data_IF_261016424192
#
_entry.id   IF_261016424192
#
_cell.length_a   1.000
_cell.length_b   1.000
_cell.length_c   1.000
_cell.angle_alpha   90.00
_cell.angle_beta   90.00
_cell.angle_gamma   90.00
#
_symmetry.space_group_name_H-M   'P 1'
#
loop_
_entity.id
_entity.type
_entity.pdbx_description
1 polymer ?
#
# COMPACT_ATOMS: atom_id res chain seq x y z
N UNK A 1 25.65 6.42 4.04
CA UNK A 1 25.13 5.85 3.31
C UNK A 1 24.78 3.93 4.11
N UNK A 2 25.72 3.11 4.50
CA UNK A 2 25.77 1.71 4.88
C UNK A 2 25.37 1.99 6.25
N UNK A 3 25.63 2.76 6.90
CA UNK A 3 25.53 3.28 8.48
C UNK A 3 24.06 3.46 8.74
N UNK A 4 23.13 4.17 8.01
CA UNK A 4 21.69 3.92 7.95
C UNK A 4 21.06 3.23 7.41
N UNK A 5 21.57 2.11 6.68
CA UNK A 5 20.64 0.89 6.15
C UNK A 5 21.03 0.24 6.89
N UNK A 6 22.44 -0.30 7.69
CA UNK A 6 22.62 -1.53 8.62
C UNK A 6 21.54 -0.91 10.06
N UNK A 7 21.43 0.58 10.01
CA UNK A 7 21.04 0.67 11.39
C UNK A 7 19.03 0.22 11.64
N UNK A 8 18.64 0.56 10.14
CA UNK A 8 17.26 0.31 10.06
C UNK A 8 16.94 -1.21 9.96
N UNK A 9 17.92 -2.02 9.28
CA UNK A 9 17.69 -3.27 9.25
C UNK A 9 17.49 -3.69 10.73
N UNK A 10 18.48 -3.68 11.63
CA UNK A 10 18.53 -4.11 13.10
C UNK A 10 17.64 -3.36 13.58
N UNK A 11 16.84 -2.84 13.18
CA UNK A 11 15.60 -2.24 13.93
C UNK A 11 14.80 -3.00 13.54
N UNK A 12 14.81 -3.12 11.85
CA UNK A 12 13.40 -3.84 11.37
C UNK A 12 13.34 -5.56 12.20
N UNK A 13 14.32 -6.02 12.25
CA UNK A 13 14.58 -7.16 13.00
C UNK A 13 13.45 -7.51 13.84
N UNK A 14 13.04 -6.62 15.33
CA UNK A 14 12.72 -6.78 16.37
C UNK A 14 10.99 -5.92 15.37
N UNK A 15 11.05 -5.87 14.64
CA UNK A 15 9.56 -5.78 13.97
C UNK A 15 9.02 -7.06 13.63
N UNK A 16 9.82 -7.89 12.83
CA UNK A 16 9.88 -9.58 12.14
C UNK A 16 9.16 -10.16 13.39
N UNK A 17 9.90 -10.22 14.26
CA UNK A 17 9.11 -11.22 15.29
C UNK A 17 7.82 -10.79 15.89
N UNK A 18 7.19 -9.40 16.00
CA UNK A 18 6.02 -9.12 16.14
C UNK A 18 5.36 -9.55 14.77
N UNK A 19 5.64 -9.26 13.90
CA UNK A 19 4.47 -9.34 12.58
C UNK A 19 4.36 -11.31 12.65
N UNK A 20 5.61 -12.00 13.07
CA UNK A 20 5.33 -13.50 13.55
C UNK A 20 4.41 -13.96 14.11
N UNK A 21 4.27 -13.30 15.21
CA UNK A 21 3.47 -13.25 16.17
C UNK A 21 2.13 -13.31 15.66
N UNK A 22 2.18 -12.42 15.02
CA UNK A 22 0.38 -11.54 14.68
C UNK A 22 0.08 -12.39 13.63
N UNK A 23 0.87 -13.03 12.78
CA UNK A 23 0.65 -13.63 11.84
C UNK A 23 -0.14 -15.17 11.91
N UNK A 24 0.82 -15.68 13.32
CA UNK A 24 -0.09 -16.95 14.20
C UNK A 24 -1.08 -16.69 14.59
N UNK A 25 -1.45 -15.72 15.37
CA UNK A 25 -2.16 -15.48 16.60
C UNK A 25 -3.38 -15.11 15.10
N UNK A 26 -3.55 -14.81 13.96
CA UNK A 26 -4.52 -14.73 13.09
C UNK A 26 -5.10 -15.86 12.67
N UNK A 27 -4.09 -16.86 12.23
CA UNK A 27 -4.27 -18.12 11.51
C UNK A 27 -4.66 -18.63 12.70
N UNK A 28 -4.17 -18.89 14.15
CA UNK A 28 -5.01 -19.31 15.02
C UNK A 28 -6.21 -19.07 15.34
N UNK A 29 -6.64 -17.82 15.40
CA UNK A 29 -7.85 -17.06 15.14
C UNK A 29 -9.13 -17.83 14.56
N UNK A 30 -8.47 -17.62 13.05
CA UNK A 30 -9.62 -18.52 12.22
C UNK A 30 -9.52 -19.53 12.98
N UNK A 31 -8.81 -20.54 12.72
CA UNK A 31 -9.23 -22.17 13.71
C UNK A 31 -9.96 -22.04 14.49
N UNK A 32 -9.81 -21.30 15.47
CA UNK A 32 -10.64 -21.27 16.79
C UNK A 32 -11.80 -20.99 16.67
N UNK A 33 -12.10 -19.82 15.97
CA UNK A 33 -13.36 -19.91 15.00
C UNK A 33 -14.32 -21.36 14.69
N UNK A 34 -13.70 -21.72 14.17
CA UNK A 34 -14.24 -22.91 13.18
C UNK A 34 -14.60 -24.27 14.40
N UNK A 35 -13.59 -24.16 15.18
CA UNK A 35 -13.72 -25.11 16.16
C UNK A 35 -14.49 -24.79 17.27
N UNK A 36 -14.80 -23.06 17.68
CA UNK A 36 -15.99 -22.75 18.81
C UNK A 36 -17.14 -23.07 17.81
N UNK A 37 -17.29 -22.87 16.16
CA UNK A 37 -18.54 -22.88 15.43
C UNK A 37 -19.17 -24.53 15.93
N UNK A 38 -17.73 -25.72 15.34
CA UNK A 38 -18.38 -27.18 15.62
C UNK A 38 -18.73 -27.72 17.33
N UNK A 39 -18.37 -27.04 18.00
CA UNK A 39 -19.16 -27.26 19.54
C UNK A 39 -20.52 -26.74 19.70
N UNK A 40 -20.81 -25.77 19.08
CA UNK A 40 -22.49 -26.09 18.82
C UNK A 40 -23.23 -26.70 18.40
N UNK A 41 -22.52 -27.80 17.67
CA UNK A 41 -23.38 -29.16 17.58
C UNK A 41 -23.16 -29.97 18.23
N UNK A 42 -22.75 -29.97 19.78
CA UNK A 42 -22.39 -30.98 20.64
C UNK A 42 -23.24 -30.67 21.53
N UNK A 43 -24.29 -31.51 22.06
CA UNK A 43 -25.20 -31.05 23.41
C UNK A 43 -24.51 -31.39 24.82
N UNK A 44 -24.48 -31.25 25.39
CA UNK A 44 -24.17 -31.21 27.03
C UNK A 44 -23.05 -30.99 27.37
N UNK A 45 -22.49 -30.59 28.96
CA UNK A 45 -21.62 -30.37 29.43
C UNK A 45 -20.46 -29.90 28.75
N UNK A 46 -19.96 -31.23 28.57
CA UNK A 46 -18.57 -30.96 27.67
C UNK A 46 -18.69 -30.24 26.21
N UNK A 47 -19.93 -30.22 25.55
CA UNK A 47 -19.54 -29.40 24.70
C UNK A 47 -19.06 -28.39 24.95
N UNK A 48 -20.13 -27.31 25.97
CA UNK A 48 -20.03 -26.27 27.12
C UNK A 48 -18.88 -25.68 26.84
N UNK A 49 -18.13 -27.04 28.35
CA UNK A 49 -16.95 -26.65 28.58
C UNK A 49 -15.21 -26.24 27.15
N UNK A 50 -15.66 -26.68 26.11
CA UNK A 50 -14.78 -27.39 25.06
C UNK A 50 -14.83 -25.53 24.22
N UNK A 51 -16.34 -25.58 23.94
CA UNK A 51 -16.75 -23.56 23.65
C UNK A 51 -16.05 -22.55 24.51
N UNK A 52 -16.46 -23.00 25.88
CA UNK A 52 -15.75 -21.58 26.67
C UNK A 52 -13.78 -21.60 26.42
N UNK A 53 -13.47 -22.72 25.87
CA UNK A 53 -12.12 -23.16 25.93
C UNK A 53 -11.64 -22.68 25.08
N UNK A 54 -12.61 -22.78 23.74
CA UNK A 54 -12.36 -22.18 22.13
C UNK A 54 -12.39 -20.48 22.04
N UNK A 55 -13.47 -19.81 22.66
CA UNK A 55 -13.73 -18.64 23.01
C UNK A 55 -12.66 -17.86 23.61
N UNK A 56 -12.26 -18.52 24.37
CA UNK A 56 -10.78 -17.71 25.03
C UNK A 56 -9.93 -17.93 24.67
N UNK A 57 -9.51 -18.83 23.90
CA UNK A 57 -8.55 -19.02 22.59
C UNK A 57 -8.69 -17.48 21.53
N UNK A 58 -9.73 -17.58 21.42
CA UNK A 58 -10.58 -16.82 19.97
C UNK A 58 -9.77 -14.92 20.37
N UNK A 59 -10.90 -15.14 21.40
CA UNK A 59 -10.22 -13.62 22.39
C UNK A 59 -8.87 -13.16 22.76
N UNK A 60 -8.06 -14.16 23.32
CA UNK A 60 -6.90 -14.10 23.27
C UNK A 60 -6.22 -13.66 22.11
N UNK A 61 -6.32 -14.91 21.05
CA UNK A 61 -5.76 -14.60 19.70
C UNK A 61 -6.19 -12.63 19.39
N UNK A 62 -7.14 -12.43 19.07
CA UNK A 62 -7.98 -11.07 18.67
C UNK A 62 -6.94 -9.96 19.41
N UNK A 63 -6.68 -10.14 20.76
CA UNK A 63 -6.34 -9.00 21.87
C UNK A 63 -5.02 -9.13 21.60
N UNK A 64 -4.03 -10.41 21.15
CA UNK A 64 -2.75 -10.24 20.82
C UNK A 64 -2.42 -9.61 19.49
N UNK A 65 -3.54 -9.84 18.64
CA UNK A 65 -3.51 -9.36 17.02
C UNK A 65 -3.49 -7.79 17.49
N UNK A 66 -4.54 -7.26 17.80
CA UNK A 66 -4.52 -5.74 18.42
C UNK A 66 -3.32 -4.95 18.65
N UNK A 67 -3.06 -5.68 19.91
CA UNK A 67 -1.68 -5.03 20.79
C UNK A 67 -0.49 -5.27 20.06
N UNK A 68 -0.21 -6.04 19.24
CA UNK A 68 1.20 -6.63 18.41
C UNK A 68 1.10 -5.69 17.36
N UNK A 69 -0.18 -5.65 16.36
CA UNK A 69 -0.86 -4.41 15.33
C UNK A 69 -0.51 -3.17 15.66
N UNK A 70 -0.97 -2.91 16.13
CA UNK A 70 -0.86 -1.53 16.92
C UNK A 70 0.43 -1.09 17.54
N UNK A 71 1.55 -1.85 18.24
CA UNK A 71 2.71 -1.54 18.58
C UNK A 71 3.72 -2.05 17.03
N UNK A 72 3.37 -2.48 16.03
CA UNK A 72 4.20 -2.72 14.94
C UNK A 72 3.89 -1.64 13.97
N UNK A 73 2.72 -0.82 13.71
CA UNK A 73 2.68 -0.14 13.32
C UNK A 73 3.52 1.53 14.09
N UNK A 74 3.22 1.65 15.41
CA UNK A 74 3.79 2.64 16.11
C UNK A 74 5.15 2.52 15.43
N UNK A 75 5.88 1.55 15.88
CA UNK A 75 7.37 1.39 15.53
C UNK A 75 8.11 1.44 14.97
N UNK A 76 7.23 1.07 13.61
CA UNK A 76 7.33 1.32 11.67
C UNK A 76 7.52 2.72 11.43
N UNK A 77 6.46 3.44 12.26
CA UNK A 77 6.33 4.74 11.88
C UNK A 77 7.14 5.50 12.64
N UNK A 78 7.68 5.13 13.47
CA UNK A 78 8.74 5.89 14.05
C UNK A 78 9.85 5.84 13.79
N UNK A 79 9.95 4.31 13.74
CA UNK A 79 11.72 4.13 12.57
C UNK A 79 11.51 5.14 10.78
N UNK A 80 10.73 5.40 10.71
CA UNK A 80 10.46 5.80 9.59
C UNK A 80 10.59 7.37 9.53
N UNK A 81 10.11 7.74 10.48
CA UNK A 81 10.26 9.22 10.85
C UNK A 81 11.81 9.74 11.04
N UNK A 82 12.48 8.55 12.29
CA UNK A 82 13.93 8.54 12.61
C UNK A 82 14.89 8.89 11.21
N UNK A 83 14.62 8.07 9.66
CA UNK A 83 15.25 7.92 8.97
C UNK A 83 14.88 9.11 7.75
N UNK A 84 13.52 9.46 8.12
CA UNK A 84 13.61 10.96 6.94
C UNK A 84 14.29 12.16 7.82
N UNK A 85 14.31 12.28 9.14
CA UNK A 85 15.04 13.07 9.44
C UNK A 85 16.81 13.10 9.82
N UNK A 86 17.08 11.89 9.41
CA UNK A 86 18.72 11.45 9.74
C UNK A 86 19.02 11.58 8.28
N UNK A 87 18.22 10.95 7.09
CA UNK A 87 18.11 11.86 5.70
C UNK A 87 18.45 13.39 5.26
N UNK A 88 17.24 14.12 5.79
CA UNK A 88 17.21 15.61 5.79
C UNK A 88 18.70 16.31 6.24
N UNK A 89 19.20 15.51 7.70
CA UNK A 89 19.83 16.35 7.82
C UNK A 89 21.36 15.82 7.30
N UNK A 90 21.39 14.78 6.64
CA UNK A 90 22.62 14.30 6.03
C UNK A 90 22.13 15.02 4.31
N UNK A 91 21.27 15.38 3.93
CA UNK A 91 21.38 16.14 2.95
C UNK A 91 21.81 17.57 3.08
N UNK A 92 21.50 17.95 4.25
CA UNK A 92 21.61 19.48 4.71
C UNK A 92 22.92 19.99 4.85
N UNK A 93 23.15 18.80 5.93
CA UNK A 93 25.09 18.43 5.85
C UNK A 93 25.76 18.49 4.55
N UNK A 94 25.30 17.93 3.97
CA UNK A 94 26.22 17.69 2.35
C UNK A 94 26.13 19.21 1.54
N UNK A 95 24.81 20.02 1.43
CA UNK A 95 24.47 21.08 0.81
C UNK A 95 25.52 21.73 1.40
N UNK A 96 25.80 22.19 2.76
CA UNK A 96 27.22 23.14 2.85
C UNK A 96 28.00 22.89 2.61
N UNK A 97 28.47 21.46 2.30
CA UNK A 97 30.04 21.43 1.69
C UNK A 97 30.33 21.00 0.64
N UNK A 98 29.25 21.11 -0.64
CA UNK A 98 28.78 21.65 -1.68
C UNK A 98 29.62 22.78 -2.73
N UNK A 99 31.03 22.69 -3.23
CA UNK A 99 31.54 23.71 -3.76
C UNK A 99 30.84 23.86 -5.16
N UNK A 100 30.07 25.55 -5.07
CA UNK A 100 30.07 26.73 -6.15
C UNK A 100 30.15 26.42 -7.55
N UNK A 101 31.57 25.73 -7.03
CA UNK A 101 31.94 25.66 -8.55
C UNK A 101 31.98 24.23 -9.64
N UNK A 102 31.73 23.22 -8.74
CA UNK A 102 30.89 21.67 -9.27
C UNK A 102 29.05 21.80 -9.31
N UNK A 103 28.28 22.69 -8.87
CA UNK A 103 26.89 22.86 -8.42
C UNK A 103 26.14 22.94 -9.14
N UNK A 104 27.06 24.09 -9.19
CA UNK A 104 26.13 25.36 -10.45
C UNK A 104 25.60 24.72 -12.05
N UNK A 105 26.37 23.79 -12.14
CA UNK A 105 25.86 23.32 -13.53
C UNK A 105 25.14 22.22 -13.45
N UNK A 106 24.72 20.92 -12.58
CA UNK A 106 24.36 20.33 -12.14
C UNK A 106 22.99 20.28 -11.21
N UNK A 107 22.66 20.68 -10.08
CA UNK A 107 21.81 20.61 -9.23
C UNK A 107 21.18 22.05 -8.58
N UNK A 108 20.20 22.17 -8.62
CA UNK A 108 19.51 23.39 -8.23
C UNK A 108 19.01 23.18 -7.19
N UNK A 109 19.17 24.32 -6.00
CA UNK A 109 18.85 24.38 -4.68
C UNK A 109 17.73 23.96 -4.38
N UNK A 110 16.53 24.38 -5.82
CA UNK A 110 15.11 24.33 -5.99
C UNK A 110 15.17 22.47 -5.48
N UNK A 111 15.92 21.30 -6.72
CA UNK A 111 15.82 19.89 -6.22
C UNK A 111 16.16 19.88 -4.89
N UNK A 112 17.11 20.59 -4.75
CA UNK A 112 17.66 19.68 -3.14
C UNK A 112 16.53 19.74 -2.48
N UNK A 113 16.22 21.12 -2.32
CA UNK A 113 14.42 21.24 -1.54
C UNK A 113 13.37 20.29 -1.78
N UNK A 114 12.84 19.96 -3.20
CA UNK A 114 12.13 19.43 -3.18
C UNK A 114 12.82 17.67 -3.12
N UNK A 115 13.77 16.69 -2.94
CA UNK A 115 14.61 15.79 -2.71
C UNK A 115 14.24 16.00 -1.27
N UNK A 116 14.21 16.73 0.22
CA UNK A 116 14.30 16.77 1.27
C UNK A 116 13.22 16.82 1.39
N UNK A 117 12.21 17.47 0.74
CA UNK A 117 10.48 17.32 1.53
C UNK A 117 9.85 16.10 0.92
N UNK A 118 10.30 15.66 -0.43
CA UNK A 118 8.74 14.71 -1.09
C UNK A 118 9.35 13.53 -1.17
N UNK A 119 10.85 13.29 -1.28
CA UNK A 119 11.42 11.84 -1.87
C UNK A 119 11.74 11.28 -0.61
N UNK A 120 11.88 11.97 0.24
CA UNK A 120 12.38 11.34 1.50
C UNK A 120 11.34 11.15 2.38
N UNK A 121 9.81 11.38 2.30
CA UNK A 121 8.71 11.44 3.38
C UNK A 121 8.56 9.93 3.16
N UNK A 122 8.85 9.29 1.55
CA UNK A 122 8.18 8.04 1.38
C UNK A 122 8.71 6.74 1.69
N UNK A 123 9.95 7.25 2.78
CA UNK A 123 10.51 6.53 3.45
C UNK A 123 9.63 5.98 4.52
N UNK A 124 8.78 6.58 5.19
CA UNK A 124 7.94 6.94 6.03
C UNK A 124 6.79 5.10 5.34
N UNK A 125 6.59 5.70 4.52
CA UNK A 125 5.61 4.47 4.00
C UNK A 125 6.03 3.35 3.58
N UNK A 126 7.35 3.43 2.98
CA UNK A 126 8.16 2.60 2.95
C UNK A 126 8.69 1.38 4.23
N UNK A 127 9.07 2.15 5.33
CA UNK A 127 9.04 1.46 6.64
C UNK A 127 7.97 1.08 7.65
N UNK A 128 6.39 1.37 6.43
CA UNK A 128 5.61 1.01 7.23
C UNK A 128 5.04 -0.84 6.74
N UNK A 129 5.20 -0.36 5.14
CA UNK A 129 5.05 -1.56 4.29
C UNK A 129 5.51 -2.46 3.69
N UNK A 130 7.06 -1.78 3.97
CA UNK A 130 8.15 -3.02 3.72
C UNK A 130 8.06 -4.05 4.44
N UNK A 131 8.17 -4.55 5.55
CA UNK A 131 7.99 -5.60 6.43
C UNK A 131 6.73 -6.63 5.48
N UNK A 132 5.65 -6.32 5.35
CA UNK A 132 4.56 -7.15 4.82
C UNK A 132 4.81 -7.50 3.52
N UNK A 133 5.31 -6.95 3.04
CA UNK A 133 6.29 -7.09 1.40
C UNK A 133 7.15 -8.93 1.66
N UNK A 134 7.36 -9.14 2.54
CA UNK A 134 7.89 -10.16 3.06
C UNK A 134 7.29 -11.34 3.67
N UNK A 135 6.60 -10.69 4.41
CA UNK A 135 5.50 -11.98 5.58
C UNK A 135 4.52 -12.22 4.26
N UNK A 136 4.07 -11.33 3.78
CA UNK A 136 2.76 -11.29 2.71
C UNK A 136 2.90 -12.86 2.08
N UNK A 137 3.35 -13.38 1.59
CA UNK A 137 4.27 -14.91 0.99
C UNK A 137 3.95 -15.70 1.68
N UNK A 138 4.40 -15.23 2.81
CA UNK A 138 4.96 -16.57 4.11
C UNK A 138 3.42 -16.97 4.74
N UNK A 139 2.55 -15.68 5.52
CA UNK A 139 1.31 -15.55 5.32
C UNK A 139 0.13 -16.97 4.83
N UNK A 140 0.67 -15.85 3.35
CA UNK A 140 -0.81 -16.83 2.37
C UNK A 140 0.08 -18.24 2.10
N UNK A 141 1.05 -18.56 2.04
CA UNK A 141 1.21 -19.94 2.35
C UNK A 141 0.78 -21.05 3.70
N UNK A 142 1.14 -20.29 4.74
CA UNK A 142 0.59 -20.35 6.13
C UNK A 142 -0.95 -21.18 6.13
N UNK A 143 -1.78 -19.66 5.48
CA UNK A 143 -3.25 -20.00 5.25
C UNK A 143 -3.62 -21.28 4.22
N UNK A 144 -2.69 -21.29 2.72
CA UNK A 144 -2.83 -21.76 2.21
C UNK A 144 -2.99 -23.05 2.64
N UNK A 145 -2.03 -23.86 3.59
CA UNK A 145 -1.78 -25.08 4.32
C UNK A 145 -3.00 -25.59 5.44
N UNK A 146 -3.36 -24.15 6.29
CA UNK A 146 -4.25 -24.41 6.87
C UNK A 146 -5.53 -25.44 6.12
N UNK A 147 -5.54 -24.42 5.17
CA UNK A 147 -7.12 -24.20 4.41
C UNK A 147 -6.89 -25.90 3.72
N UNK A 148 -6.61 -26.15 3.52
CA UNK A 148 -5.91 -27.83 2.90
C UNK A 148 -6.49 -28.83 3.67
N UNK A 149 -5.68 -28.64 4.98
CA UNK A 149 -6.24 -29.62 5.80
C UNK A 149 -7.44 -29.23 6.75
N UNK A 150 -8.62 -28.29 6.55
CA UNK A 150 -9.53 -28.33 6.99
C UNK A 150 -10.82 -28.74 5.85
N UNK A 151 -10.49 -28.11 4.89
CA UNK A 151 -11.63 -28.52 3.65
C UNK A 151 -10.95 -29.54 2.72
N UNK A 152 -9.59 -29.28 2.29
CA UNK A 152 -9.48 -29.94 1.75
C UNK A 152 -9.34 -29.26 -0.06
N UNK A 153 -8.96 -30.39 -1.33
CA UNK A 153 -8.62 -30.14 -2.36
C UNK A 153 -9.78 -28.64 -2.89
N UNK A 154 -10.46 -28.80 -2.43
CA UNK A 154 -11.73 -27.66 -2.88
C UNK A 154 -11.25 -26.07 -2.51
N UNK A 155 -10.24 -26.04 -1.25
CA UNK A 155 -9.54 -24.26 -0.56
C UNK A 155 -8.70 -24.27 -1.83
N UNK A 156 -7.63 -25.10 -2.21
CA UNK A 156 -6.80 -24.64 -3.64
C UNK A 156 -7.83 -24.22 -4.57
N UNK A 157 -8.29 -24.51 -4.92
CA UNK A 157 -9.19 -24.41 -5.90
C UNK A 157 -9.37 -23.03 -5.81
N UNK A 158 -10.46 -22.54 -4.88
CA UNK A 158 -10.60 -21.07 -4.94
C UNK A 158 -9.59 -20.20 -4.40
N UNK A 159 -8.17 -20.72 -3.81
CA UNK A 159 -7.07 -20.09 -3.86
C UNK A 159 -6.40 -20.03 -5.07
N UNK A 160 -6.71 -20.66 -6.00
CA UNK A 160 -5.57 -20.69 -7.01
C UNK A 160 -6.49 -19.70 -7.74
N UNK A 161 -7.39 -18.81 -7.48
CA UNK A 161 -8.13 -17.81 -8.23
C UNK A 161 -6.95 -16.35 -7.71
N UNK A 162 -6.62 -16.72 -6.68
CA UNK A 162 -5.84 -15.14 -6.07
C UNK A 162 -4.65 -15.13 -7.01
N UNK A 163 -4.06 -16.17 -7.46
CA UNK A 163 -3.36 -16.13 -8.77
C UNK A 163 -3.44 -15.72 -10.24
N UNK A 164 -4.76 -15.30 -10.40
CA UNK A 164 -5.17 -14.50 -11.55
C UNK A 164 -5.23 -13.13 -10.94
N UNK A 165 -5.94 -12.55 -9.42
CA UNK A 165 -6.17 -11.50 -9.46
C UNK A 165 -5.29 -10.49 -8.76
N UNK A 166 -4.20 -11.15 -8.22
CA UNK A 166 -2.90 -10.42 -7.95
C UNK A 166 -1.97 -9.75 -9.27
N UNK A 167 -1.40 -10.59 -10.11
CA UNK A 167 -1.10 -9.78 -11.84
C UNK A 167 -2.01 -8.80 -12.48
N UNK A 168 -3.59 -9.14 -12.27
CA UNK A 168 -4.43 -8.52 -13.49
C UNK A 168 -4.02 -6.99 -11.93
N UNK A 169 -4.17 -7.15 -10.75
CA UNK A 169 -3.96 -5.94 -9.82
C UNK A 169 -2.96 -5.44 -9.99
N UNK A 170 -1.73 -5.72 -9.99
CA UNK A 170 -0.34 -5.46 -10.29
C UNK A 170 -0.72 -4.53 -11.71
N UNK A 171 -0.74 -5.42 -13.19
CA UNK A 171 -1.11 -4.78 -13.96
C UNK A 171 -1.62 -3.31 -14.07
N UNK A 172 -2.68 -2.83 -13.70
CA UNK A 172 -3.95 -1.88 -13.65
C UNK A 172 -3.81 -1.12 -12.88
N UNK A 173 -2.50 -1.00 -10.97
CA UNK A 173 -1.77 -0.56 -10.37
C UNK A 173 -0.20 0.13 -11.52
N UNK A 174 0.33 -0.83 -12.16
CA UNK A 174 1.29 -0.37 -12.44
C UNK A 174 0.89 0.62 -13.94
N UNK A 175 -0.46 0.34 -15.02
CA UNK A 175 -0.98 1.52 -15.72
C UNK A 175 -1.01 2.66 -15.04
N UNK A 176 -2.18 2.31 -13.89
CA UNK A 176 -2.21 3.77 -12.99
C UNK A 176 -1.30 4.67 -13.00
N UNK A 177 -0.14 4.10 -12.55
CA UNK A 177 1.07 4.88 -12.41
C UNK A 177 1.57 5.43 -13.40
N UNK A 178 1.51 4.50 -14.93
CA UNK A 178 2.29 5.63 -15.86
C UNK A 178 1.34 6.52 -16.55
N UNK A 179 0.10 6.55 -16.07
CA UNK A 179 -0.91 7.72 -16.16
C UNK A 179 -1.13 8.94 -15.78
N UNK A 180 -0.62 8.54 -14.36
CA UNK A 180 -0.27 9.82 -13.03
C UNK A 180 0.55 10.53 -13.62
N UNK A 181 1.66 9.71 -14.01
CA UNK A 181 2.79 10.03 -14.59
C UNK A 181 3.03 11.46 -16.17
N UNK A 182 1.91 11.15 -16.61
CA UNK A 182 1.28 11.97 -17.89
C UNK A 182 0.25 13.11 -17.30
N UNK A 183 -0.94 12.97 -16.52
CA UNK A 183 -1.26 13.62 -15.86
C UNK A 183 -0.16 14.90 -15.38
N UNK A 184 0.71 14.31 -14.83
CA UNK A 184 1.71 15.40 -13.98
C UNK A 184 2.56 15.97 -15.34
N UNK A 185 2.65 15.88 -16.15
CA UNK A 185 3.15 16.15 -17.03
C UNK A 185 2.51 17.87 -18.10
N UNK A 186 1.10 16.72 -18.01
CA UNK A 186 0.02 17.80 -18.89
C UNK A 186 -0.11 19.35 -18.01
N UNK A 187 -0.46 19.14 -16.16
CA UNK A 187 -1.22 19.75 -15.35
C UNK A 187 0.42 20.42 -15.65
N UNK A 188 1.72 20.06 -15.30
CA UNK A 188 2.89 21.30 -15.02
C UNK A 188 2.96 22.31 -16.54
N UNK A 189 2.66 21.78 -17.60
CA UNK A 189 2.57 22.75 -18.66
C UNK A 189 1.08 23.63 -18.85
N UNK A 190 -0.22 23.03 -18.49
CA UNK A 190 -0.96 23.96 -17.88
C UNK A 190 -0.48 25.40 -17.28
N UNK A 191 0.09 24.78 -16.15
CA UNK A 191 0.45 25.38 -14.71
C UNK A 191 1.47 26.61 -14.94
N UNK A 192 2.40 26.58 -16.25
CA UNK A 192 3.46 27.17 -16.73
C UNK A 192 2.70 28.12 -17.82
N UNK A 193 1.91 27.57 -18.49
CA UNK A 193 0.93 28.68 -19.51
C UNK A 193 0.09 29.42 -18.86
N UNK A 194 -0.22 29.55 -17.81
CA UNK A 194 -0.87 30.22 -16.49
C UNK A 194 -0.26 30.78 -16.23
N UNK A 195 1.07 30.22 -15.99
CA UNK A 195 1.97 31.45 -14.54
C UNK A 195 2.51 32.61 -16.12
N UNK A 196 2.96 31.94 -17.40
CA UNK A 196 3.30 32.76 -18.29
C UNK A 196 2.07 34.10 -18.97
N UNK A 197 1.15 33.73 -18.61
CA UNK A 197 -0.30 34.42 -19.30
C UNK A 197 -0.41 35.39 -18.21
N UNK A 198 -0.19 34.70 -16.73
CA UNK A 198 -0.34 35.98 -15.53
C UNK A 198 0.46 37.21 -15.56
N UNK A 199 1.96 36.43 -15.68
CA UNK A 199 3.15 37.37 -16.24
C UNK A 199 2.93 38.59 -17.09
N UNK A 200 2.67 38.23 -18.02
CA UNK A 200 2.64 38.70 -19.32
C UNK A 200 0.85 39.38 -19.45
N UNK A 201 0.41 39.56 -18.02
CA UNK A 201 -1.17 40.19 -18.41
C UNK A 201 -1.62 41.20 -19.02
N UNK A 202 -0.68 42.38 -18.64
CA UNK A 202 -0.95 44.04 -19.52
C UNK A 202 -0.62 43.47 -20.95
N UNK A 203 0.29 42.72 -21.76
CA UNK A 203 0.53 42.48 -22.54
C UNK A 203 -0.51 42.14 -23.68
N UNK A 204 -1.11 41.16 -22.57
CA UNK A 204 -2.18 40.12 -23.17
C UNK A 204 -3.69 41.41 -23.73
N UNK A 205 -3.81 41.91 -22.58
CA UNK A 205 -4.77 43.21 -22.45
C UNK A 205 -4.30 44.26 -23.49
N UNK A 206 -3.38 44.48 -23.93
CA UNK A 206 -3.12 45.74 -24.52
C UNK A 206 -3.30 45.13 -26.05
N UNK A 207 -3.21 43.61 -26.62
CA UNK A 207 -3.23 43.15 -27.23
C UNK A 207 -4.74 41.93 -28.07
N UNK A 208 -5.06 42.63 -27.17
CA UNK A 208 -6.73 41.58 -27.02
C UNK A 208 -6.90 40.39 -27.04
N UNK A 209 -5.93 39.51 -26.63
CA UNK A 209 -5.17 38.18 -26.48
C UNK A 209 -6.23 37.64 -25.29
N UNK A 210 -7.25 37.58 -24.90
CA UNK A 210 -7.45 36.86 -23.39
C UNK A 210 -8.03 35.61 -24.00
N UNK A 211 -8.84 35.79 -25.04
CA UNK A 211 -9.76 34.62 -25.60
C UNK A 211 -8.96 33.37 -25.98
N UNK A 212 -8.05 34.21 -26.80
CA UNK A 212 -6.90 32.78 -27.31
C UNK A 212 -5.88 32.07 -26.03
N UNK A 213 -5.51 32.98 -25.01
CA UNK A 213 -4.89 32.43 -23.93
C UNK A 213 -6.13 31.15 -23.26
N UNK A 214 -7.13 31.95 -23.50
CA UNK A 214 -8.31 31.43 -22.34
C UNK A 214 -8.62 29.86 -23.04
N UNK A 215 -8.57 29.72 -24.60
CA UNK A 215 -9.32 28.62 -25.19
C UNK A 215 -8.07 28.00 -25.40
N UNK A 216 -6.47 28.09 -25.50
CA UNK A 216 -5.36 27.11 -25.03
C UNK A 216 -5.20 26.27 -24.31
N UNK A 217 -5.45 27.51 -22.79
CA UNK A 217 -5.09 27.06 -20.83
C UNK A 217 -6.62 25.57 -20.99
N UNK A 218 -7.62 25.87 -21.89
CA UNK A 218 -8.85 25.08 -22.13
C UNK A 218 -8.64 23.29 -22.65
N UNK A 219 -8.09 23.45 -23.52
CA UNK A 219 -7.45 22.31 -24.79
C UNK A 219 -6.44 21.75 -23.77
N UNK A 220 -5.92 22.28 -23.29
CA UNK A 220 -5.06 21.24 -22.18
C UNK A 220 -5.63 20.88 -20.96
N UNK A 221 -6.31 21.89 -20.46
CA UNK A 221 -7.22 21.19 -19.54
C UNK A 221 -8.36 20.17 -20.08
N UNK A 222 -8.72 20.02 -20.66
CA UNK A 222 -9.52 19.03 -21.49
C UNK A 222 -8.67 17.40 -21.97
N UNK A 223 -7.57 17.93 -22.08
CA UNK A 223 -6.39 16.98 -21.98
C UNK A 223 -5.91 16.29 -21.04
N UNK A 224 -5.72 16.92 -19.98
CA UNK A 224 -5.68 16.77 -18.11
C UNK A 224 -6.92 16.04 -17.44
N UNK A 225 -8.13 16.21 -17.94
CA UNK A 225 -9.29 15.59 -17.50
C UNK A 225 -9.40 14.33 -17.65
N UNK A 226 -9.57 14.10 -19.31
CA UNK A 226 -9.83 13.06 -20.23
C UNK A 226 -8.44 11.83 -19.37
N UNK A 227 -7.10 12.38 -19.21
CA UNK A 227 -6.12 11.51 -18.26
C UNK A 227 -6.71 11.21 -17.10
N UNK A 228 -6.88 12.11 -16.18
CA UNK A 228 -7.78 11.90 -14.98
C UNK A 228 -8.60 10.66 -14.48
N UNK A 229 -9.86 11.16 -15.30
CA UNK A 229 -10.81 10.05 -15.58
C UNK A 229 -10.01 8.83 -16.22
N UNK A 230 -9.59 8.67 -17.25
CA UNK A 230 -8.51 6.92 -17.20
C UNK A 230 -8.09 6.73 -16.09
N UNK A 231 -7.07 7.39 -15.32
CA UNK A 231 -6.51 7.21 -14.04
C UNK A 231 -8.22 6.43 -13.01
N UNK A 232 -8.71 7.27 -13.02
CA UNK A 232 -9.69 6.89 -12.05
C UNK A 232 -10.57 6.04 -12.20
N UNK A 233 -10.63 5.38 -13.64
CA UNK A 233 -11.21 4.59 -13.93
C UNK A 233 -10.45 2.98 -13.75
N UNK A 234 -9.25 3.31 -14.03
CA UNK A 234 -7.93 2.22 -13.59
C UNK A 234 -8.34 2.18 -11.93
N UNK A 235 -8.13 2.91 -11.26
CA UNK A 235 -8.27 2.80 -10.14
C UNK A 235 -9.51 1.89 -9.59
N UNK A 236 -10.37 2.66 -10.16
CA UNK A 236 -11.93 1.85 -9.27
C UNK A 236 -11.16 0.45 -9.81
N UNK A 237 -11.52 0.13 -11.20
CA UNK A 237 -11.30 -1.61 -11.36
C UNK A 237 -10.52 -1.97 -10.19
N UNK A 238 -9.40 -1.64 -10.42
CA UNK A 238 -8.53 -2.66 -9.44
C UNK A 238 -8.99 -2.88 -7.92
N UNK A 239 -9.44 -1.42 -7.31
CA UNK A 239 -10.57 -1.79 -6.17
C UNK A 239 -11.89 -2.44 -6.13
N UNK A 240 -12.52 -3.11 -7.32
CA UNK A 240 -13.45 -4.01 -7.57
C UNK A 240 -13.32 -4.78 -7.79
N UNK A 241 -12.22 -5.19 -8.32
CA UNK A 241 -11.50 -6.81 -8.18
C UNK A 241 -11.30 -6.74 -6.99
N UNK A 242 -10.13 -6.27 -5.82
CA UNK A 242 -10.25 -6.22 -5.17
C UNK A 242 -11.17 -6.99 -3.81
N UNK A 243 -13.01 -6.25 -3.77
CA UNK A 243 -13.55 -6.22 -2.93
C UNK A 243 -14.55 -7.53 -3.42
N UNK A 244 -14.42 -7.62 -5.23
CA UNK A 244 -15.37 -9.27 -5.80
C UNK A 244 -14.14 -10.24 -5.01
N UNK A 245 -13.16 -10.22 -4.91
CA UNK A 245 -12.37 -11.34 -5.29
C UNK A 245 -12.79 -12.17 -3.92
N UNK A 246 -12.50 -11.49 -2.87
CA UNK A 246 -13.03 -11.92 -1.36
C UNK A 246 -14.21 -12.94 -1.21
N UNK A 247 -15.73 -12.72 -2.35
CA UNK A 247 -16.97 -13.15 -2.70
C UNK A 247 -16.50 -14.49 -3.15
N UNK A 248 -16.16 -14.03 -4.37
CA UNK A 248 -15.79 -15.16 -5.83
C UNK A 248 -14.96 -16.56 -5.12
N UNK A 249 -13.97 -15.95 -4.00
CA UNK A 249 -13.21 -16.90 -3.59
C UNK A 249 -13.73 -17.94 -2.90
N UNK A 250 -14.88 -17.47 -2.17
CA UNK A 250 -15.76 -18.30 -1.26
C UNK A 250 -16.63 -19.08 -1.87
N UNK A 251 -17.44 -18.53 -2.95
CA UNK A 251 -18.40 -19.15 -4.05
C UNK A 251 -17.36 -20.37 -4.83
N UNK A 252 -16.40 -20.50 -5.46
CA UNK A 252 -15.76 -21.20 -5.91
C UNK A 252 -15.31 -22.29 -4.89
N UNK A 253 -15.10 -21.91 -3.73
CA UNK A 253 -14.60 -22.76 -2.56
C UNK A 253 -15.83 -23.74 -2.61
N UNK A 254 -17.19 -22.96 -2.33
CA UNK A 254 -18.13 -23.85 -1.78
C UNK A 254 -18.67 -24.64 -3.04
N UNK A 255 -19.01 -24.12 -3.73
CA UNK A 255 -19.14 -25.09 -5.15
C UNK A 255 -17.90 -26.05 -5.84
N UNK A 256 -17.01 -26.16 -5.94
CA UNK A 256 -15.98 -27.30 -5.98
C UNK A 256 -16.00 -27.91 -4.94
N UNK A 257 -16.59 -27.95 -2.99
CA UNK A 257 -16.74 -28.80 -1.91
C UNK A 257 -17.99 -29.60 -2.29
N UNK A 258 -19.11 -28.73 -2.54
CA UNK A 258 -20.15 -29.60 -2.66
C UNK A 258 -19.81 -30.15 -4.14
N UNK A 259 -19.09 -30.14 -4.72
CA UNK A 259 -19.18 -30.94 -6.32
C UNK A 259 -18.68 -32.44 -6.26
N UNK A 260 -17.43 -32.31 -5.11
CA UNK A 260 -16.20 -33.41 -4.24
C UNK A 260 -17.16 -34.24 -3.44
N UNK A 261 -17.97 -33.90 -2.48
CA UNK A 261 -18.65 -34.40 -1.27
C UNK A 261 -19.90 -35.47 -2.11
#
# INVERSE_FOLDING_TARGET
HRALLVYFYKTLWFSQLKLAISMAARITQAVALGSLIETFNQEGVDGARKGYMWAGILVSCATIVLFTTHSLFFDTWVMGMRLRIACVASIYAKSLRLSSIGSINSVSSGTVMNIASNDVERFILASVFGPFMLWGPIEAIGVLFVGLQIIGPAFAAGYALLFLFIPAQFYLSSRFGTLRSKIASITDARVTLVSQAVSGARMMKMSGWENQFSERIAEIRKKEIRSIQGANRLKAWNETIFFISNALVGIIIFSVHVSIS
#
